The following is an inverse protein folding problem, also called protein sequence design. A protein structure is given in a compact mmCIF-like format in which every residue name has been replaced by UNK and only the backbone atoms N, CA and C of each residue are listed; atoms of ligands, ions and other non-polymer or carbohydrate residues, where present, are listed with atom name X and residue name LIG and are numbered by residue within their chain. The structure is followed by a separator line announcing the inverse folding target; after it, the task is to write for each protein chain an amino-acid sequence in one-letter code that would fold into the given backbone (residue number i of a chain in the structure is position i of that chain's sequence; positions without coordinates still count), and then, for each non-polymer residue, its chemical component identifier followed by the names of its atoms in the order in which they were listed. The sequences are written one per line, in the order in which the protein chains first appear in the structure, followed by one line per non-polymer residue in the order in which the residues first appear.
data_IF_829827842927
#
_entry.id   IF_829827842927
#
_cell.length_a   1.000
_cell.length_b   1.000
_cell.length_c   1.000
_cell.angle_alpha   90.00
_cell.angle_beta   90.00
_cell.angle_gamma   90.00
#
_symmetry.space_group_name_H-M   'P 1'
#
loop_
_entity.id
_entity.type
_entity.pdbx_description
1 polymer ?
#
# COMPACT_ATOMS: atom_id res chain seq x y z
N UNK A 1 11.84 15.71 18.16
CA UNK A 1 11.86 16.46 16.78
C UNK A 1 12.33 15.22 15.92
N UNK A 2 12.36 15.28 14.89
CA UNK A 2 12.60 14.40 13.54
C UNK A 2 14.42 14.60 13.39
N UNK A 3 15.27 13.62 12.98
CA UNK A 3 16.47 14.10 13.09
C UNK A 3 16.37 14.11 11.80
N UNK A 4 17.46 15.38 10.77
CA UNK A 4 17.49 15.47 9.85
C UNK A 4 18.36 14.55 8.99
N UNK A 5 19.37 14.41 9.79
CA UNK A 5 20.82 13.41 9.22
C UNK A 5 20.24 12.10 9.62
N UNK A 6 20.56 11.35 8.01
CA UNK A 6 19.71 10.18 8.15
C UNK A 6 20.40 9.21 8.89
N UNK A 7 22.08 8.94 9.03
CA UNK A 7 22.62 7.77 9.70
C UNK A 7 22.08 8.31 11.09
N UNK A 8 21.67 8.60 11.84
CA UNK A 8 21.69 9.41 13.30
C UNK A 8 19.70 9.01 13.87
N UNK A 9 18.94 9.14 12.25
CA UNK A 9 17.46 8.92 12.33
C UNK A 9 17.53 7.46 13.12
N UNK A 10 16.27 7.66 14.05
CA UNK A 10 15.61 6.15 14.37
C UNK A 10 15.33 5.17 13.84
N UNK A 11 16.04 4.20 13.38
CA UNK A 11 15.93 2.86 12.57
C UNK A 11 16.62 2.94 11.50
N UNK A 12 17.29 3.66 11.30
CA UNK A 12 18.67 4.42 10.23
C UNK A 12 19.89 3.61 10.70
N UNK A 13 20.05 2.93 12.02
CA UNK A 13 21.66 2.10 12.58
C UNK A 13 21.46 0.53 12.28
N UNK A 14 22.46 -0.54 12.28
CA UNK A 14 22.86 -1.70 11.99
C UNK A 14 21.54 -2.38 12.58
N UNK A 15 21.07 -2.05 14.01
CA UNK A 15 19.96 -2.56 15.20
C UNK A 15 18.79 -1.44 14.74
N UNK A 16 18.33 -1.14 13.51
CA UNK A 16 17.21 -0.37 13.32
C UNK A 16 15.81 -0.91 13.44
N UNK A 17 15.48 -2.50 12.72
CA UNK A 17 14.85 -2.41 13.40
C UNK A 17 13.79 -2.74 14.80
N UNK A 18 15.18 -3.28 15.56
CA UNK A 18 15.22 -3.62 16.92
C UNK A 18 15.05 -2.42 17.93
N UNK A 19 15.56 -1.29 17.01
CA UNK A 19 15.92 0.30 18.30
C UNK A 19 13.83 0.67 17.80
N UNK A 20 13.29 0.36 16.69
CA UNK A 20 12.10 1.34 16.19
C UNK A 20 11.23 0.30 17.41
N UNK A 21 11.34 -1.36 17.50
CA UNK A 21 10.53 -2.20 18.01
C UNK A 21 10.49 -1.72 19.88
N UNK A 22 11.64 -1.61 20.34
CA UNK A 22 11.76 -1.60 21.73
C UNK A 22 11.41 0.00 21.75
N UNK A 23 11.25 1.04 21.07
CA UNK A 23 11.46 2.37 21.76
C UNK A 23 10.05 2.46 22.34
N UNK A 24 10.27 3.81 23.58
CA UNK A 24 9.06 3.76 24.35
C UNK A 24 7.84 3.86 24.21
N UNK A 25 7.63 4.93 23.02
CA UNK A 25 6.54 5.31 22.42
C UNK A 25 5.92 3.99 21.87
N UNK A 26 6.50 2.93 21.87
CA UNK A 26 5.78 1.14 20.90
C UNK A 26 5.64 0.34 22.13
N UNK A 27 6.25 0.48 23.54
CA UNK A 27 6.67 -0.44 24.70
C UNK A 27 4.57 -0.70 24.55
N UNK A 28 3.97 -0.59 23.81
CA UNK A 28 2.24 -1.16 24.29
C UNK A 28 2.08 -2.55 23.13
N UNK A 29 2.95 -2.14 22.03
CA UNK A 29 2.76 -2.77 20.65
C UNK A 29 3.48 -4.13 20.88
N UNK A 30 2.40 -4.57 20.38
CA UNK A 30 3.11 -6.78 20.44
C UNK A 30 2.79 -7.38 18.55
N UNK A 31 4.10 -7.15 18.28
CA UNK A 31 4.43 -6.76 16.93
C UNK A 31 4.07 -8.11 16.20
N UNK A 32 3.53 -9.50 16.86
CA UNK A 32 3.52 -10.33 16.33
C UNK A 32 2.29 -10.47 16.19
N UNK A 33 0.92 -10.15 17.00
CA UNK A 33 -0.08 -9.74 16.91
C UNK A 33 -0.66 -8.82 15.90
N UNK A 34 0.22 -7.68 15.85
CA UNK A 34 -0.41 -6.78 15.01
C UNK A 34 -0.22 -7.32 13.61
N UNK A 35 1.10 -7.93 13.31
CA UNK A 35 1.02 -9.06 11.81
C UNK A 35 -0.15 -9.68 11.80
N UNK A 36 -0.39 -10.63 12.45
CA UNK A 36 -1.55 -11.62 12.29
C UNK A 36 -2.81 -10.86 12.40
N UNK A 37 -2.88 -9.43 12.22
CA UNK A 37 -3.96 -8.57 12.51
C UNK A 37 -5.07 -9.11 13.34
N UNK A 38 -4.81 -9.33 14.88
CA UNK A 38 -5.06 -10.18 16.38
C UNK A 38 -5.43 -8.34 16.59
N UNK A 39 -5.00 -7.49 16.72
CA UNK A 39 -5.08 -6.36 17.49
C UNK A 39 -6.10 -5.29 16.50
N UNK A 40 -7.51 -5.25 17.26
CA UNK A 40 -8.25 -4.22 16.73
C UNK A 40 -7.88 -2.98 16.58
N UNK A 41 -8.06 -3.02 15.27
CA UNK A 41 -7.86 -0.98 14.60
C UNK A 41 -8.76 0.30 15.54
N UNK A 42 -8.33 0.69 16.15
CA UNK A 42 -8.83 1.89 17.25
C UNK A 42 -10.09 2.70 16.08
N UNK A 43 -9.57 2.68 14.78
CA UNK A 43 -10.98 3.14 13.53
C UNK A 43 -11.33 1.66 12.89
N UNK A 44 -12.93 1.44 13.01
CA UNK A 44 -13.56 1.10 11.60
C UNK A 44 -13.97 1.51 10.54
N UNK A 45 -13.31 2.17 9.33
CA UNK A 45 -13.87 2.89 8.22
C UNK A 45 -15.97 2.28 8.17
N UNK A 46 -16.40 3.36 8.04
CA UNK A 46 -18.12 2.98 7.36
C UNK A 46 -18.10 2.70 5.95
N UNK A 47 -18.38 1.71 5.98
CA UNK A 47 -18.97 0.93 4.49
C UNK A 47 -20.25 0.30 4.69
N UNK A 48 -21.35 0.66 3.97
CA UNK A 48 -22.40 0.69 3.54
C UNK A 48 -22.91 -1.00 2.84
N UNK A 49 -22.32 -1.13 1.45
CA UNK A 49 -22.28 -1.80 1.17
C UNK A 49 -21.05 -2.56 0.20
N UNK A 50 -20.84 -3.73 -0.45
CA UNK A 50 -19.93 -4.16 -1.44
C UNK A 50 -19.48 -3.04 -2.62
N UNK A 51 -20.16 -2.10 -3.01
CA UNK A 51 -20.04 -1.29 -3.57
C UNK A 51 -19.85 0.17 -3.10
N UNK A 52 -19.85 0.47 -2.18
CA UNK A 52 -19.69 1.57 -1.86
C UNK A 52 -18.50 2.63 -1.78
N UNK A 53 -18.66 3.81 -2.47
CA UNK A 53 -17.94 4.50 -2.79
C UNK A 53 -16.97 5.91 -1.58
N UNK A 54 -18.20 5.96 -1.13
CA UNK A 54 -18.17 7.13 0.29
C UNK A 54 -16.70 7.26 0.68
N UNK A 55 -16.20 6.58 0.80
CA UNK A 55 -14.22 6.58 1.76
C UNK A 55 -13.56 6.88 0.75
N UNK A 56 -13.79 7.54 -1.02
CA UNK A 56 -13.42 8.06 -2.06
C UNK A 56 -13.85 9.63 -2.69
N UNK A 57 -12.85 10.01 -3.15
CA UNK A 57 -12.92 11.68 -3.59
C UNK A 57 -14.43 11.33 -4.48
N UNK A 58 -15.12 12.49 -4.77
CA UNK A 58 -16.36 12.62 -5.88
C UNK A 58 -15.46 12.72 -6.90
N UNK A 59 -14.37 13.77 -7.04
CA UNK A 59 -13.74 13.92 -8.14
C UNK A 59 -13.75 12.66 -8.90
N UNK A 60 -13.51 11.35 -8.29
CA UNK A 60 -12.79 10.13 -9.06
C UNK A 60 -14.07 9.64 -9.55
N UNK A 61 -15.02 9.32 -8.63
CA UNK A 61 -16.16 8.49 -8.58
C UNK A 61 -17.56 8.64 -9.39
N UNK A 62 -17.16 10.15 -9.84
CA UNK A 62 -18.10 11.24 -11.05
C UNK A 62 -17.28 10.86 -12.36
N UNK A 63 -16.22 10.41 -12.56
CA UNK A 63 -16.02 10.42 -13.65
C UNK A 63 -16.39 9.01 -14.34
N UNK A 64 -16.25 8.62 -15.97
CA UNK A 64 -16.69 7.49 -16.51
C UNK A 64 -15.96 6.63 -16.32
N UNK A 65 -16.46 4.97 -15.83
CA UNK A 65 -15.21 4.02 -15.69
C UNK A 65 -14.87 3.67 -17.20
N UNK A 66 -14.49 4.62 -17.96
CA UNK A 66 -14.38 4.10 -19.35
C UNK A 66 -12.81 4.16 -19.33
N UNK A 67 -11.63 3.61 -20.10
CA UNK A 67 -10.57 3.61 -20.77
C UNK A 67 -10.39 4.58 -21.27
N UNK A 68 -9.12 5.74 -21.69
CA UNK A 68 -9.40 6.51 -22.53
C UNK A 68 -9.07 6.32 -23.54
N UNK A 69 -9.40 6.28 -24.53
CA UNK A 69 -9.24 6.04 -26.24
C UNK A 69 -7.46 6.18 -26.35
N UNK A 70 -7.12 5.02 -26.93
CA UNK A 70 -5.64 5.08 -26.94
C UNK A 70 -5.15 5.36 -28.78
N UNK A 71 -4.00 6.09 -28.71
CA UNK A 71 -3.83 6.38 -30.26
C UNK A 71 -2.82 5.51 -30.56
N UNK A 72 -3.90 5.00 -32.06
CA UNK A 72 -2.85 4.13 -32.93
C UNK A 72 -1.29 4.18 -33.21
N UNK A 73 -1.46 5.21 -33.98
CA UNK A 73 0.36 5.71 -33.96
C UNK A 73 0.97 5.86 -32.80
N UNK A 74 0.68 6.51 -31.68
CA UNK A 74 1.80 5.89 -30.45
C UNK A 74 1.60 4.82 -30.13
N UNK A 75 0.76 3.72 -30.13
CA UNK A 75 1.08 2.42 -29.92
C UNK A 75 1.66 2.22 -30.67
N UNK A 76 1.87 2.28 -31.91
CA UNK A 76 2.79 1.33 -33.19
C UNK A 76 4.38 2.04 -32.64
N UNK A 77 4.22 3.30 -32.11
CA UNK A 77 5.96 3.97 -32.05
C UNK A 77 6.43 3.42 -30.52
N UNK A 78 5.43 2.22 -30.19
CA UNK A 78 6.14 2.08 -28.65
C UNK A 78 7.07 0.03 -28.79
N UNK A 79 8.22 0.48 -28.35
CA UNK A 79 8.73 -0.96 -27.88
C UNK A 79 8.38 -1.41 -27.13
N UNK A 80 7.76 -2.85 -27.87
CA UNK A 80 7.21 -3.92 -27.33
C UNK A 80 8.36 -4.71 -26.02
N UNK A 81 9.14 -4.74 -26.91
CA UNK A 81 10.10 -5.45 -26.21
C UNK A 81 10.72 -5.23 -24.66
N UNK A 82 10.45 -3.58 -24.29
CA UNK A 82 10.56 -3.03 -22.71
C UNK A 82 9.74 -4.14 -22.08
N UNK A 83 8.47 -4.56 -22.59
CA UNK A 83 7.38 -5.04 -21.85
C UNK A 83 7.43 -6.66 -21.37
N UNK A 84 8.74 -7.21 -21.83
CA UNK A 84 8.85 -8.63 -21.85
C UNK A 84 9.21 -9.32 -20.41
N UNK A 85 8.17 -9.96 -20.25
CA UNK A 85 8.31 -10.53 -18.46
C UNK A 85 7.32 -9.76 -17.69
N UNK A 86 6.91 -8.37 -18.57
CA UNK A 86 5.61 -8.42 -17.33
C UNK A 86 4.57 -9.13 -16.86
N UNK A 87 4.07 -9.86 -17.90
CA UNK A 87 2.97 -11.15 -17.22
C UNK A 87 3.40 -11.70 -15.86
N UNK A 88 2.73 -11.53 -15.33
CA UNK A 88 2.68 -12.25 -13.94
C UNK A 88 1.25 -12.49 -12.91
N UNK A 89 1.19 -13.76 -12.18
CA UNK A 89 -0.05 -13.98 -11.41
C UNK A 89 0.57 -14.50 -10.12
N UNK A 90 0.10 -13.91 -9.20
CA UNK A 90 0.43 -14.32 -7.65
C UNK A 90 -0.04 -15.86 -7.01
N UNK A 91 0.86 -16.88 -7.37
CA UNK A 91 0.31 -18.14 -7.01
C UNK A 91 0.38 -18.58 -5.32
N UNK A 92 0.88 -17.42 -4.80
CA UNK A 92 -0.11 -17.47 -2.95
C UNK A 92 -1.23 -16.57 -3.31
N UNK A 93 -1.83 -15.64 -3.86
CA UNK A 93 -3.64 -15.34 -3.85
C UNK A 93 -4.39 -16.33 -3.16
N UNK A 94 -4.46 -16.52 -2.00
CA UNK A 94 -5.51 -16.50 -0.83
C UNK A 94 -6.65 -15.97 -0.73
N UNK A 95 -7.79 -16.19 -1.46
CA UNK A 95 -9.22 -15.31 -1.43
C UNK A 95 -9.60 -14.88 0.18
N UNK A 96 -9.38 -13.69 0.55
CA UNK A 96 -9.82 -13.18 2.14
C UNK A 96 -11.41 -14.03 2.52
N UNK A 97 -11.20 -14.83 3.19
CA UNK A 97 -12.71 -14.84 3.99
C UNK A 97 -13.46 -13.71 4.22
#
# INVERSE_FOLDING_TARGET
FLTKQSNKRLGCGPTGEADVRIHPFFRRIDWEKIENREVQPPFKPKIKHRKDVSNFDKQFTSEKTDLTPTDKVFMMNLNQTEFRGFSYVNPNYAVPL
#
